data_IF_172486845764
#
_entry.id   IF_172486845764
#
_cell.length_a   1.000
_cell.length_b   1.000
_cell.length_c   1.000
_cell.angle_alpha   90.00
_cell.angle_beta   90.00
_cell.angle_gamma   90.00
#
_symmetry.space_group_name_H-M   'P 1'
#
loop_
_entity.id
_entity.type
_entity.pdbx_description
1 polymer ?
#
# COMPACT_ATOMS: atom_id res chain seq x y z
N UNK A 1 20.21 39.82 -17.89
CA UNK A 1 19.32 40.72 -17.23
C UNK A 1 18.70 40.31 -16.49
N UNK A 2 18.64 40.13 -15.11
CA UNK A 2 17.62 39.91 -14.05
C UNK A 2 16.65 40.74 -13.78
N UNK A 3 15.44 39.71 -13.74
CA UNK A 3 14.44 40.64 -13.30
C UNK A 3 14.36 40.07 -11.49
N UNK A 4 13.22 41.43 -10.92
CA UNK A 4 13.57 40.66 -9.32
C UNK A 4 11.66 40.66 -9.60
N UNK A 5 11.48 39.40 -8.38
CA UNK A 5 9.85 39.23 -8.20
C UNK A 5 9.52 39.88 -6.95
N UNK A 6 8.85 40.71 -7.21
CA UNK A 6 7.96 41.74 -6.22
C UNK A 6 6.85 41.00 -5.35
N UNK A 7 6.68 40.92 -4.25
CA UNK A 7 5.74 40.26 -3.34
C UNK A 7 4.95 41.38 -3.20
N UNK A 8 3.51 41.11 -2.82
CA UNK A 8 2.78 42.02 -2.62
C UNK A 8 2.72 42.27 -0.61
N UNK A 9 2.66 43.35 -0.26
CA UNK A 9 3.10 43.07 1.37
C UNK A 9 1.07 43.97 1.68
N UNK A 10 0.45 42.66 2.49
CA UNK A 10 -0.77 42.84 2.93
C UNK A 10 -1.02 42.95 4.30
N UNK A 11 -1.93 45.01 4.52
CA UNK A 11 -1.83 45.15 5.76
C UNK A 11 -2.50 44.93 6.78
N UNK A 12 -2.11 44.83 7.61
CA UNK A 12 -2.75 44.42 9.19
C UNK A 12 -4.17 45.54 9.23
N UNK A 13 -5.07 44.90 9.66
CA UNK A 13 -6.34 45.75 10.01
C UNK A 13 -6.63 44.88 11.64
N UNK A 14 -6.47 45.76 12.37
CA UNK A 14 -6.68 45.60 14.05
C UNK A 14 -8.30 46.35 14.34
N UNK A 15 -9.35 45.80 14.90
CA UNK A 15 -10.29 45.92 15.45
C UNK A 15 -11.21 44.59 15.74
N UNK A 16 -12.31 44.45 16.94
CA UNK A 16 -12.16 45.39 18.11
C UNK A 16 -12.77 43.99 19.43
N UNK A 17 -13.04 44.80 20.54
CA UNK A 17 -13.37 43.94 21.48
C UNK A 17 -14.95 43.97 21.85
N UNK A 18 -15.88 42.97 21.86
CA UNK A 18 -17.38 43.64 22.17
C UNK A 18 -17.56 42.20 23.60
N UNK A 19 -17.50 42.45 24.74
CA UNK A 19 -18.27 42.16 25.34
C UNK A 19 -19.59 41.62 26.10
N UNK A 20 -19.97 40.53 26.06
CA UNK A 20 -21.35 40.06 26.58
C UNK A 20 -21.59 39.10 27.39
N UNK A 21 -21.77 39.58 28.00
CA UNK A 21 -22.47 38.98 29.62
C UNK A 21 -23.13 37.94 29.97
N UNK A 22 -22.58 37.53 31.12
CA UNK A 22 -23.70 36.28 31.90
C UNK A 22 -25.07 36.34 32.02
N UNK A 23 -25.71 35.35 31.77
CA UNK A 23 -27.03 35.34 32.24
C UNK A 23 -27.28 33.56 32.95
N UNK A 24 -26.88 34.12 34.20
CA UNK A 24 -27.35 32.95 35.24
C UNK A 24 -28.96 32.66 34.85
N UNK A 25 -29.26 31.25 34.92
CA UNK A 25 -30.82 30.78 34.55
C UNK A 25 -30.76 29.40 35.86
N UNK A 26 -32.10 29.58 36.42
CA UNK A 26 -32.00 28.66 37.41
C UNK A 26 -32.39 26.88 37.42
N UNK A 27 -31.65 26.40 37.96
CA UNK A 27 -32.14 24.79 37.97
C UNK A 27 -33.78 25.09 38.58
N UNK A 28 -34.58 24.29 37.70
CA UNK A 28 -35.97 23.80 38.32
C UNK A 28 -35.88 22.33 38.40
N UNK A 29 -36.12 21.52 39.68
CA UNK A 29 -35.42 19.94 39.56
C UNK A 29 -37.06 20.02 39.42
N UNK A 30 -37.45 18.86 38.59
CA UNK A 30 -38.74 18.20 38.40
C UNK A 30 -38.20 16.61 38.79
N UNK A 31 -39.02 16.02 39.86
CA UNK A 31 -38.99 14.73 40.16
C UNK A 31 -40.35 14.57 39.82
N UNK A 32 -40.49 13.19 38.45
CA UNK A 32 -41.66 12.33 38.42
C UNK A 32 -41.22 10.95 38.18
N UNK A 33 -41.45 9.95 38.76
CA UNK A 33 -40.84 8.53 38.20
C UNK A 33 -41.85 7.81 37.33
N UNK A 34 -41.24 6.68 36.88
CA UNK A 34 -41.56 5.96 35.86
C UNK A 34 -41.21 6.18 34.62
N UNK A 35 -40.54 5.01 34.13
CA UNK A 35 -40.21 3.65 33.31
C UNK A 35 -38.59 3.67 32.69
N UNK A 36 -38.49 2.85 33.39
CA UNK A 36 -36.85 2.00 32.70
C UNK A 36 -37.58 1.46 31.46
N UNK A 37 -36.87 2.17 30.71
CA UNK A 37 -36.50 1.44 29.46
C UNK A 37 -35.07 1.69 28.98
N UNK A 38 -33.90 0.97 30.03
CA UNK A 38 -32.92 0.72 29.67
C UNK A 38 -32.39 0.25 28.45
N UNK A 39 -32.33 1.18 27.36
CA UNK A 39 -31.64 0.83 25.79
C UNK A 39 -30.50 0.67 26.14
N UNK A 40 -30.18 -0.57 26.60
CA UNK A 40 -28.94 -1.45 26.12
C UNK A 40 -28.16 -1.39 25.22
N UNK A 41 -27.47 0.12 24.60
CA UNK A 41 -26.87 -0.07 23.58
C UNK A 41 -25.43 -0.60 24.04
N UNK A 42 -25.78 -2.24 22.98
CA UNK A 42 -24.99 -2.99 23.28
C UNK A 42 -23.72 -2.41 22.55
N UNK A 43 -23.10 -1.73 22.82
CA UNK A 43 -21.50 -1.66 22.02
C UNK A 43 -20.91 -2.45 21.16
N UNK A 44 -20.90 -2.69 20.13
CA UNK A 44 -20.39 -4.03 19.50
C UNK A 44 -18.83 -3.65 20.07
N UNK A 45 -18.38 -4.56 20.34
CA UNK A 45 -16.96 -4.73 20.26
C UNK A 45 -16.31 -4.64 18.92
N UNK A 46 -15.28 -4.00 18.64
CA UNK A 46 -15.11 -3.66 17.77
C UNK A 46 -13.98 -5.02 17.34
N UNK A 47 -13.73 -5.63 15.63
CA UNK A 47 -13.39 -6.77 15.69
C UNK A 47 -12.40 -6.49 16.12
N UNK A 48 -11.40 -8.01 16.65
CA UNK A 48 -10.24 -7.87 17.18
C UNK A 48 -9.17 -8.38 16.20
N UNK A 49 -8.04 -8.73 15.80
CA UNK A 49 -7.22 -9.44 14.66
C UNK A 49 -7.15 -10.96 15.43
N UNK A 50 -6.89 -11.80 14.57
CA UNK A 50 -6.70 -13.21 14.94
C UNK A 50 -5.22 -13.07 14.81
N UNK A 51 -4.33 -12.46 14.50
CA UNK A 51 -2.92 -12.77 14.13
C UNK A 51 -2.67 -10.88 14.68
N UNK A 52 -1.20 -10.41 14.86
CA UNK A 52 -0.81 -8.90 14.75
C UNK A 52 0.67 -8.64 14.81
N UNK A 53 1.06 -7.96 13.89
CA UNK A 53 2.57 -7.47 14.14
C UNK A 53 2.70 -6.53 13.77
N UNK A 54 2.84 -5.71 14.85
CA UNK A 54 3.10 -4.13 15.06
C UNK A 54 4.35 -3.53 14.28
N UNK A 55 5.37 -4.01 14.30
CA UNK A 55 6.92 -3.95 13.96
C UNK A 55 7.36 -5.19 12.97
N UNK A 56 7.51 -5.23 11.73
CA UNK A 56 7.96 -6.51 11.28
C UNK A 56 9.23 -6.39 11.08
N UNK A 57 9.85 -7.27 11.11
CA UNK A 57 11.66 -6.94 11.26
C UNK A 57 12.33 -7.75 10.44
N UNK A 58 11.67 -8.54 9.53
CA UNK A 58 12.11 -9.70 8.67
C UNK A 58 11.21 -10.43 7.90
N UNK A 59 11.84 -11.26 6.88
CA UNK A 59 11.11 -11.93 6.49
C UNK A 59 11.25 -11.41 4.63
N UNK A 60 9.87 -11.70 3.81
CA UNK A 60 10.11 -11.85 2.23
C UNK A 60 8.84 -11.55 1.66
N UNK A 61 8.95 -11.04 0.92
CA UNK A 61 7.78 -11.26 -0.37
C UNK A 61 8.13 -11.97 -1.87
N UNK A 62 7.70 -12.89 -1.94
CA UNK A 62 8.29 -13.82 -3.39
C UNK A 62 6.78 -13.80 -4.07
N UNK A 63 7.12 -13.47 -5.30
CA UNK A 63 6.49 -13.47 -6.17
C UNK A 63 7.07 -14.31 -7.43
N UNK A 64 5.56 -15.51 -7.69
CA UNK A 64 6.24 -16.80 -8.67
C UNK A 64 5.99 -16.09 -9.96
N UNK A 65 6.25 -15.62 -11.14
CA UNK A 65 5.94 -14.98 -12.36
C UNK A 65 5.05 -16.10 -12.52
N UNK A 66 4.09 -15.24 -13.59
CA UNK A 66 3.38 -15.96 -14.33
C UNK A 66 3.89 -16.12 -15.90
N UNK A 67 3.67 -17.23 -16.45
CA UNK A 67 4.32 -17.62 -18.10
C UNK A 67 3.59 -16.90 -18.59
N UNK A 68 2.71 -16.12 -18.69
CA UNK A 68 1.88 -15.24 -19.75
C UNK A 68 2.71 -13.66 -19.59
N UNK A 69 3.16 -13.29 -18.50
CA UNK A 69 3.81 -11.69 -18.13
C UNK A 69 5.25 -12.08 -18.60
N UNK A 70 6.01 -13.08 -18.56
CA UNK A 70 7.41 -13.49 -18.99
C UNK A 70 7.56 -13.60 -20.51
N UNK A 71 6.17 -14.30 -20.95
CA UNK A 71 6.02 -14.06 -22.83
C UNK A 71 5.99 -12.82 -23.28
N UNK A 72 5.10 -12.12 -22.13
CA UNK A 72 4.63 -10.79 -22.82
C UNK A 72 6.20 -9.68 -22.54
N UNK A 73 6.96 -9.93 -21.23
CA UNK A 73 8.05 -9.59 -21.20
C UNK A 73 9.57 -9.97 -22.50
N UNK A 74 9.30 -11.19 -22.97
CA UNK A 74 9.67 -11.73 -24.20
C UNK A 74 9.61 -11.11 -25.40
N UNK A 75 7.99 -11.03 -25.75
CA UNK A 75 7.50 -10.17 -27.08
C UNK A 75 7.96 -8.77 -27.13
N UNK A 76 8.12 -8.16 -25.95
CA UNK A 76 8.18 -6.66 -25.93
C UNK A 76 9.94 -6.46 -25.87
N UNK A 77 10.69 -7.46 -25.66
CA UNK A 77 12.34 -7.26 -25.57
C UNK A 77 12.48 -6.90 -24.79
N UNK A 78 11.67 -6.85 -23.59
CA UNK A 78 12.06 -6.35 -22.27
C UNK A 78 13.06 -7.43 -21.33
N UNK A 79 14.00 -6.73 -20.70
CA UNK A 79 14.73 -7.83 -19.95
C UNK A 79 14.60 -7.65 -18.16
N UNK A 80 13.99 -8.57 -17.99
CA UNK A 80 13.97 -8.21 -16.47
C UNK A 80 15.16 -8.65 -15.31
N UNK A 81 15.57 -7.62 -14.33
CA UNK A 81 16.37 -7.63 -13.67
C UNK A 81 16.17 -7.42 -12.24
N UNK A 82 16.71 -7.23 -11.34
CA UNK A 82 16.56 -6.96 -10.06
C UNK A 82 17.69 -5.50 -9.69
N UNK A 83 17.02 -4.56 -8.20
CA UNK A 83 17.49 -3.83 -8.03
C UNK A 83 17.91 -3.99 -6.62
N UNK A 84 19.16 -3.68 -5.68
CA UNK A 84 19.30 -3.58 -4.59
C UNK A 84 19.63 -5.45 -3.91
N UNK A 85 19.13 -5.41 -2.93
CA UNK A 85 18.76 -6.72 -2.17
C UNK A 85 17.49 -7.70 -2.80
N UNK A 86 17.12 -7.15 -3.75
CA UNK A 86 15.81 -7.74 -4.52
C UNK A 86 16.84 -9.14 -5.13
N UNK A 87 16.12 -10.47 -5.71
CA UNK A 87 16.85 -11.60 -6.04
C UNK A 87 15.47 -12.08 -7.18
N UNK A 88 15.99 -12.91 -8.22
CA UNK A 88 15.10 -13.36 -9.16
C UNK A 88 15.72 -15.08 -9.10
N UNK A 89 15.36 -15.90 -8.51
CA UNK A 89 15.08 -17.29 -9.03
C UNK A 89 14.41 -18.23 -9.52
N UNK A 90 14.73 -18.87 -10.19
CA UNK A 90 13.87 -19.86 -10.76
C UNK A 90 12.66 -19.36 -11.20
N UNK A 91 12.26 -18.33 -11.36
CA UNK A 91 10.87 -17.94 -11.94
C UNK A 91 10.27 -17.12 -10.55
N UNK A 92 11.13 -16.84 -9.65
CA UNK A 92 10.37 -16.02 -8.47
C UNK A 92 11.26 -14.81 -8.17
N UNK A 93 10.66 -13.90 -8.12
CA UNK A 93 11.15 -12.52 -7.67
C UNK A 93 11.14 -12.16 -6.15
N UNK A 94 11.92 -12.14 -4.95
CA UNK A 94 12.08 -12.39 -3.89
C UNK A 94 12.52 -10.80 -3.30
N UNK A 95 11.90 -10.25 -2.87
CA UNK A 95 11.70 -8.69 -1.98
C UNK A 95 11.83 -9.20 -0.60
N UNK A 96 13.01 -8.85 0.04
CA UNK A 96 13.16 -8.78 1.69
C UNK A 96 11.91 -7.71 2.26
N UNK A 97 11.95 -8.19 3.40
CA UNK A 97 10.71 -7.18 4.15
C UNK A 97 11.95 -6.34 5.37
N UNK A 98 11.57 -4.79 5.00
CA UNK A 98 12.05 -4.07 5.76
C UNK A 98 11.52 -3.46 6.87
N UNK A 99 10.60 -3.03 7.03
CA UNK A 99 9.16 -2.74 8.17
C UNK A 99 8.30 -3.30 7.91
N UNK A 100 7.73 -2.22 8.37
CA UNK A 100 5.88 -2.37 8.25
C UNK A 100 4.93 -2.56 9.17
N UNK A 101 4.25 -3.34 9.25
CA UNK A 101 3.27 -3.73 10.45
C UNK A 101 2.08 -4.50 9.66
N UNK A 102 1.41 -5.58 10.45
CA UNK A 102 0.25 -6.43 10.04
C UNK A 102 -0.81 -6.75 10.69
N UNK A 103 -2.00 -6.64 10.36
CA UNK A 103 -3.20 -7.33 11.18
C UNK A 103 -3.93 -7.78 10.37
N UNK A 104 -4.04 -9.11 10.33
CA UNK A 104 -5.20 -10.43 9.95
C UNK A 104 -6.41 -10.05 10.87
N UNK A 105 -7.30 -10.57 10.46
CA UNK A 105 -8.91 -10.17 11.05
C UNK A 105 -9.25 -12.14 10.48
N UNK A 106 -10.40 -12.68 11.36
CA UNK A 106 -11.44 -13.74 10.59
C UNK A 106 -11.94 -13.24 9.51
N UNK A 107 -11.56 -14.23 8.36
CA UNK A 107 -12.58 -14.00 6.97
C UNK A 107 -13.99 -14.02 7.11
N UNK A 108 -14.06 -12.43 6.30
CA UNK A 108 -16.04 -12.33 6.78
C UNK A 108 -16.36 -11.10 7.98
N UNK A 109 -15.51 -11.50 8.65
CA UNK A 109 -15.59 -10.32 10.61
C UNK A 109 -15.39 -8.80 9.60
N UNK A 110 -14.45 -8.86 8.91
CA UNK A 110 -14.32 -7.08 8.26
C UNK A 110 -13.56 -7.77 6.88
N UNK A 111 -13.83 -6.72 5.70
CA UNK A 111 -13.10 -6.17 4.58
C UNK A 111 -12.64 -5.00 4.51
N UNK A 112 -11.45 -5.14 3.46
CA UNK A 112 -10.13 -6.54 3.43
C UNK A 112 -10.31 -7.28 5.30
N UNK A 113 -9.44 -8.29 5.32
CA UNK A 113 -9.58 -8.84 6.63
C UNK A 113 -7.80 -9.23 6.79
N UNK A 114 -7.01 -8.53 5.78
CA UNK A 114 -5.65 -7.98 5.96
C UNK A 114 -5.32 -6.76 5.77
N UNK A 115 -4.78 -5.94 7.06
CA UNK A 115 -4.39 -5.08 6.52
C UNK A 115 -3.09 -4.27 7.46
N UNK A 116 -2.75 -3.37 7.16
CA UNK A 116 -1.23 -2.58 7.33
C UNK A 116 -0.71 -2.73 5.95
N UNK A 117 1.18 -2.30 7.02
CA UNK A 117 2.23 -1.92 5.58
C UNK A 117 3.51 -3.03 5.41
N UNK A 118 3.83 -3.28 4.38
CA UNK A 118 4.80 -3.97 4.25
C UNK A 118 5.66 -3.22 3.40
N UNK A 119 7.07 -2.94 3.78
CA UNK A 119 8.01 -2.30 3.05
C UNK A 119 9.03 -2.90 2.41
N UNK A 120 9.31 -2.52 1.86
CA UNK A 120 10.61 -3.21 0.78
C UNK A 120 11.41 -2.27 0.65
N UNK A 121 12.45 -1.31 1.22
CA UNK A 121 13.51 -0.52 0.93
C UNK A 121 14.30 -0.71 0.45
N UNK A 122 14.90 -0.02 -0.50
CA UNK A 122 16.42 -0.65 -1.10
C UNK A 122 16.37 -1.75 -1.90
N UNK A 123 15.62 -2.40 -2.31
CA UNK A 123 14.81 -3.42 -3.20
C UNK A 123 14.10 -3.13 -4.66
N UNK A 124 13.78 -4.07 -5.78
CA UNK A 124 13.11 -3.50 -6.79
C UNK A 124 13.61 -4.86 -7.58
N UNK A 125 12.50 -4.00 -8.68
CA UNK A 125 12.72 -5.30 -10.18
C UNK A 125 13.18 -3.95 -11.16
N UNK A 126 14.06 -4.37 -12.22
CA UNK A 126 14.49 -3.64 -13.23
C UNK A 126 14.10 -4.53 -14.90
N UNK A 127 13.75 -3.37 -15.64
CA UNK A 127 12.85 -3.61 -17.25
C UNK A 127 13.65 -2.78 -17.80
N UNK A 128 14.33 -3.33 -19.07
CA UNK A 128 15.39 -3.28 -20.01
C UNK A 128 15.03 -3.55 -21.46
N UNK A 129 15.08 -2.23 -22.18
CA UNK A 129 15.03 -2.55 -23.66
C UNK A 129 15.97 -1.40 -24.53
N UNK A 130 16.97 -2.11 -24.92
CA UNK A 130 17.40 -0.85 -25.42
C UNK A 130 18.55 -0.81 -24.30
N UNK A 131 18.54 1.05 -24.68
CA UNK A 131 19.06 1.90 -24.08
C UNK A 131 18.13 2.30 -22.66
N UNK A 132 17.18 1.70 -22.48
CA UNK A 132 15.93 2.56 -21.91
C UNK A 132 16.39 1.35 -20.20
N UNK A 133 16.36 2.02 -19.21
CA UNK A 133 16.12 1.02 -18.03
C UNK A 133 15.09 1.55 -17.34
N UNK A 134 14.32 1.35 -16.89
CA UNK A 134 13.26 1.57 -16.06
C UNK A 134 13.22 0.73 -14.85
N UNK A 135 13.13 0.88 -13.37
CA UNK A 135 13.56 0.51 -12.33
C UNK A 135 12.33 0.85 -11.11
N UNK A 136 11.74 0.25 -10.65
CA UNK A 136 10.79 -0.03 -9.78
C UNK A 136 11.27 -0.48 -8.41
N UNK A 137 11.12 0.39 -7.51
CA UNK A 137 12.48 -0.01 -6.30
C UNK A 137 11.15 0.53 -5.15
N UNK A 138 11.79 0.25 -3.82
CA UNK A 138 11.15 0.80 -2.62
C UNK A 138 9.71 0.49 -2.56
N UNK A 139 8.86 -0.61 -2.90
CA UNK A 139 7.93 -1.13 -2.54
C UNK A 139 6.97 -1.07 -1.17
N UNK A 140 5.68 -0.58 -1.23
CA UNK A 140 4.95 -0.59 -0.16
C UNK A 140 3.87 -0.81 -0.29
N UNK A 141 3.23 -2.37 0.37
CA UNK A 141 2.51 -3.53 0.15
C UNK A 141 0.96 -3.01 0.97
N UNK A 142 0.28 -2.68 0.62
CA UNK A 142 -1.25 -2.27 1.08
C UNK A 142 -2.66 -2.83 1.15
N UNK A 143 -1.97 -3.54 2.13
CA UNK A 143 -3.50 -4.79 1.62
C UNK A 143 -4.76 -4.72 1.90
N UNK A 144 -4.86 -3.07 2.43
CA UNK A 144 -5.77 -2.31 2.99
C UNK A 144 -6.73 -1.75 2.17
N UNK A 145 -5.93 -1.56 0.95
CA UNK A 145 -6.78 -1.15 0.15
C UNK A 145 -6.20 -2.07 -1.59
N UNK A 146 -5.28 -2.82 -1.05
CA UNK A 146 -5.16 -3.58 -2.32
C UNK A 146 -4.45 -3.06 -3.39
N UNK A 147 -3.11 -2.24 -3.15
CA UNK A 147 -2.14 -1.79 -3.90
C UNK A 147 -1.01 -2.02 -3.11
N UNK A 148 0.07 -2.13 -4.54
CA UNK A 148 1.23 -1.85 -4.21
C UNK A 148 1.97 -0.28 -4.95
N UNK A 149 2.64 -0.08 -4.26
CA UNK A 149 3.41 1.40 -4.49
C UNK A 149 4.64 1.48 -4.52
N UNK A 150 5.10 2.14 -5.24
CA UNK A 150 7.18 2.31 -5.55
C UNK A 150 6.99 3.35 -6.29
N UNK A 151 8.68 3.36 -5.98
CA UNK A 151 9.29 4.74 -6.89
C UNK A 151 9.95 4.14 -8.31
N UNK A 152 9.50 5.06 -9.23
CA UNK A 152 10.03 4.40 -10.57
C UNK A 152 10.91 5.73 -11.03
N UNK A 153 12.70 5.29 -11.75
CA UNK A 153 13.62 5.66 -11.87
C UNK A 153 13.44 5.21 -13.38
N UNK A 154 13.51 6.08 -14.26
CA UNK A 154 13.76 6.33 -15.74
C UNK A 154 15.71 6.31 -16.14
N UNK A 155 16.36 5.30 -16.67
CA UNK A 155 17.84 5.83 -16.92
C UNK A 155 18.43 6.21 -15.97
N UNK A 156 18.30 6.18 -14.42
CA UNK A 156 18.98 6.44 -13.34
C UNK A 156 18.07 8.01 -12.48
N UNK A 157 17.32 8.74 -13.45
CA UNK A 157 16.42 9.55 -12.57
C UNK A 157 15.10 9.22 -12.76
N UNK A 158 15.12 9.61 -11.25
CA UNK A 158 13.42 9.81 -10.70
C UNK A 158 12.62 10.22 -11.35
N UNK A 159 11.06 9.53 -12.21
CA UNK A 159 10.65 9.46 -12.90
C UNK A 159 9.40 10.06 -11.78
N UNK A 160 8.91 9.21 -11.12
CA UNK A 160 7.78 9.45 -10.27
C UNK A 160 7.86 8.67 -8.62
N UNK A 161 7.47 9.47 -7.42
CA UNK A 161 7.89 8.86 -6.00
C UNK A 161 5.76 8.28 -5.77
N UNK A 162 6.38 7.17 -5.03
CA UNK A 162 4.92 6.93 -4.49
C UNK A 162 4.00 6.28 -5.80
N UNK A 163 4.41 5.45 -6.75
CA UNK A 163 3.20 5.54 -7.98
C UNK A 163 3.01 4.36 -7.41
N UNK A 164 1.12 3.87 -7.72
CA UNK A 164 0.85 2.83 -7.35
C UNK A 164 1.14 1.83 -9.01
N UNK A 165 1.99 0.98 -8.53
CA UNK A 165 2.17 -0.19 -9.79
C UNK A 165 1.39 -1.37 -9.72
N UNK A 166 1.01 -1.48 -8.92
CA UNK A 166 0.50 -3.09 -9.03
C UNK A 166 -0.87 -3.03 -8.08
N UNK A 167 -1.85 -3.39 -8.50
CA UNK A 167 -3.50 -4.14 -7.93
C UNK A 167 -3.28 -5.63 -7.40
N UNK A 168 -3.58 -5.07 -6.10
CA UNK A 168 -3.63 -6.77 -5.70
C UNK A 168 -5.12 -7.50 -5.63
N UNK A 169 -5.10 -9.14 -6.26
CA UNK A 169 -6.05 -9.39 -6.07
C UNK A 169 -6.13 -10.95 -5.20
N UNK A 170 -6.91 -10.38 -3.83
CA UNK A 170 -6.75 -11.35 -2.69
C UNK A 170 -8.16 -12.22 -2.55
N UNK A 171 -9.12 -12.09 -3.89
CA UNK A 171 -9.36 -13.45 -3.66
C UNK A 171 -9.77 -15.13 -3.71
N UNK A 172 -8.24 -15.43 -4.16
CA UNK A 172 -7.42 -16.41 -4.00
C UNK A 172 -6.43 -16.17 -2.76
N UNK A 173 -6.02 -15.43 -1.89
CA UNK A 173 -5.23 -15.76 -0.81
C UNK A 173 -6.02 -17.18 0.19
N UNK A 174 -5.09 -17.81 0.56
CA UNK A 174 -5.20 -18.52 1.47
C UNK A 174 -5.04 -18.26 2.59
N UNK A 175 -5.73 -19.63 3.69
CA UNK A 175 -5.90 -18.91 5.27
C UNK A 175 -4.64 -19.15 5.55
N UNK A 176 -4.63 -17.96 7.04
CA UNK A 176 -3.06 -17.75 7.30
C UNK A 176 -2.60 -19.16 8.21
N UNK A 177 -1.10 -19.24 7.69
CA UNK A 177 -0.55 -20.34 7.72
C UNK A 177 0.37 -20.04 9.07
N UNK A 178 0.89 -20.79 9.93
CA UNK A 178 2.23 -20.88 10.58
C UNK A 178 3.46 -21.55 10.71
N UNK A 179 4.45 -21.73 10.46
CA UNK A 179 5.39 -22.49 10.57
C UNK A 179 6.84 -21.84 11.31
N UNK A 180 6.99 -22.78 12.54
CA UNK A 180 8.00 -22.55 13.65
C UNK A 180 7.35 -20.53 13.89
N UNK A 181 8.28 -20.03 13.77
CA UNK A 181 8.38 -18.35 14.11
C UNK A 181 7.85 -17.74 12.97
N UNK A 182 7.65 -17.76 11.93
CA UNK A 182 7.12 -16.96 10.69
C UNK A 182 5.02 -17.08 10.45
N UNK A 183 4.81 -16.11 10.15
CA UNK A 183 3.39 -16.39 9.74
C UNK A 183 3.50 -16.43 7.93
N UNK A 184 2.54 -17.10 7.30
CA UNK A 184 2.78 -17.16 5.67
C UNK A 184 0.94 -16.52 5.39
N UNK A 185 1.32 -16.24 4.55
CA UNK A 185 0.06 -15.61 3.65
C UNK A 185 0.74 -15.51 2.16
N UNK A 186 -0.45 -16.73 1.26
CA UNK A 186 0.00 -16.87 -0.22
C UNK A 186 -1.36 -16.82 -1.19
N UNK A 187 -1.26 -16.69 -1.92
CA UNK A 187 -2.10 -16.75 -3.24
C UNK A 187 -2.59 -15.59 -3.82
N UNK A 188 -2.26 -14.70 -3.18
CA UNK A 188 -2.59 -12.44 -3.74
C UNK A 188 -2.26 -12.86 -5.24
N UNK A 189 -2.98 -12.62 -6.59
CA UNK A 189 -2.30 -11.87 -7.34
C UNK A 189 -1.64 -11.10 -7.98
N UNK A 190 -0.76 -10.47 -8.06
CA UNK A 190 -0.05 -9.00 -8.48
C UNK A 190 -0.43 -9.20 -9.98
N UNK A 191 -1.55 -7.87 -9.97
CA UNK A 191 -1.42 -7.55 -11.33
C UNK A 191 -0.72 -5.77 -11.56
N UNK A 192 -0.75 -5.62 -12.93
CA UNK A 192 -0.19 -4.40 -13.36
C UNK A 192 -1.24 -3.55 -12.86
N UNK A 193 -1.22 -2.21 -12.71
CA UNK A 193 -2.36 -0.96 -12.31
C UNK A 193 -2.31 -0.30 -13.66
N UNK A 194 -3.72 0.16 -13.63
CA UNK A 194 -3.97 1.52 -14.50
C UNK A 194 -3.02 2.95 -14.34
N UNK A 195 -2.45 3.13 -13.67
CA UNK A 195 -1.35 4.32 -13.94
C UNK A 195 -0.15 3.39 -14.19
N UNK A 196 0.26 2.40 -13.49
CA UNK A 196 1.67 1.44 -14.61
C UNK A 196 1.28 1.04 -15.87
N UNK A 197 0.41 1.08 -16.50
CA UNK A 197 0.34 0.47 -17.60
C UNK A 197 0.91 1.90 -18.95
N UNK A 198 0.39 2.96 -18.64
CA UNK A 198 0.44 3.57 -19.80
C UNK A 198 1.60 4.34 -19.07
N UNK A 199 2.40 4.40 -17.96
CA UNK A 199 3.80 4.63 -17.70
C UNK A 199 4.69 3.81 -18.51
N UNK A 200 4.82 2.53 -18.59
CA UNK A 200 5.41 1.33 -18.90
C UNK A 200 5.54 1.72 -20.48
N UNK A 201 4.13 1.87 -21.28
CA UNK A 201 3.82 1.94 -22.79
C UNK A 201 4.42 3.49 -23.16
N UNK A 202 4.52 4.47 -22.51
CA UNK A 202 5.29 5.74 -22.38
C UNK A 202 6.44 5.76 -22.46
N UNK A 203 7.09 5.09 -21.64
CA UNK A 203 8.64 4.95 -21.64
C UNK A 203 9.15 3.79 -22.55
N UNK A 204 8.72 2.49 -22.42
CA UNK A 204 9.10 1.80 -23.80
C UNK A 204 8.37 1.49 -25.30
N UNK A 205 7.90 3.11 -25.33
CA UNK A 205 7.43 3.43 -27.20
C UNK A 205 6.50 1.75 -27.13
N UNK A 206 5.81 1.80 -26.80
CA UNK A 206 4.32 0.06 -26.93
C UNK A 206 3.20 0.70 -26.50
N UNK A 207 2.66 -0.43 -26.49
CA UNK A 207 0.85 -0.21 -26.42
C UNK A 207 0.23 -1.39 -25.87
N UNK A 208 1.58 -2.93 -25.79
CA UNK A 208 1.17 -3.78 -25.53
C UNK A 208 1.09 -3.96 -23.70
N UNK A 209 1.37 -3.37 -22.90
CA UNK A 209 0.87 -3.40 -21.58
C UNK A 209 -0.28 -3.19 -21.42
N UNK A 210 -0.64 -3.95 -20.49
CA UNK A 210 -2.29 -3.26 -20.28
C UNK A 210 -2.30 -3.52 -18.99
N UNK A 211 -3.72 -2.85 -18.19
CA UNK A 211 -3.67 -2.43 -16.81
C UNK A 211 -4.88 -4.30 -16.73
N UNK A 212 -4.42 -4.46 -15.33
CA UNK A 212 -4.98 -6.47 -15.40
C UNK A 212 -3.72 -7.19 -15.92
N UNK A 213 -3.14 -7.52 -16.00
CA UNK A 213 -1.71 -7.87 -16.62
C UNK A 213 -1.08 -8.71 -15.47
N UNK A 214 -1.63 -10.01 -15.13
CA UNK A 214 -1.08 -10.71 -14.08
C UNK A 214 0.65 -11.12 -14.08
N UNK A 215 0.93 -10.57 -13.11
CA UNK A 215 2.75 -10.41 -12.88
C UNK A 215 2.78 -11.54 -12.53
N UNK A 216 2.25 -12.03 -11.38
CA UNK A 216 2.53 -13.16 -10.36
C UNK A 216 1.30 -13.55 -9.33
N UNK A 217 1.90 -14.86 -8.55
CA UNK A 217 1.09 -15.08 -7.48
C UNK A 217 2.63 -14.60 -6.36
N UNK A 218 1.86 -13.54 -5.12
CA UNK A 218 2.59 -13.44 -4.19
C UNK A 218 2.36 -14.54 -2.97
N UNK A 219 3.80 -14.97 -2.21
CA UNK A 219 3.90 -15.37 -0.90
C UNK A 219 4.26 -14.61 -0.17
N UNK A 220 3.78 -14.38 0.79
CA UNK A 220 4.59 -13.13 1.72
C UNK A 220 4.68 -14.18 2.91
N UNK A 221 5.86 -14.21 3.67
CA UNK A 221 6.34 -14.64 5.09
C UNK A 221 7.27 -13.38 5.73
N UNK A 222 6.67 -13.58 6.85
CA UNK A 222 7.11 -12.60 8.01
C UNK A 222 7.59 -13.07 9.02
N UNK A 223 8.33 -12.70 10.13
CA UNK A 223 8.98 -13.24 10.95
C UNK A 223 7.91 -12.44 12.53
N UNK A 224 7.71 -13.46 13.67
CA UNK A 224 6.34 -13.27 14.55
C UNK A 224 6.90 -13.01 15.62
N UNK A 225 8.59 -13.00 15.48
CA UNK A 225 9.02 -12.78 16.73
C UNK A 225 10.49 -11.72 16.45
#
# INVERSE_FOLDING_TARGET
>A
MRNPITFPKSKRGLAAIATVALLAAPLSACSSDDDSSSSSSSSASAPKPVAEIENLTGGDTQITLDQGFVDALTTLKLTPGVVGDATLTDGALDFPVTGGNVSVFTPGEVSPYVIGQLQHEGSGLSLTAGDTTVELTNFNVDPGVSRVYGDVTVNGKVAVTSAFLFQLDGRTLKPLATEGDTAILEGTKVEISDVAAPLLNDTFKTDAVTAGLLVGIAKITVDTK
#
